data_IF_030608326422
#
_entry.id   IF_030608326422
#
_cell.length_a   1.000
_cell.length_b   1.000
_cell.length_c   1.000
_cell.angle_alpha   90.00
_cell.angle_beta   90.00
_cell.angle_gamma   90.00
#
_symmetry.space_group_name_H-M   'P 1'
#
loop_
_entity.id
_entity.type
_entity.pdbx_description
1 polymer ?
#
# COMPACT_ATOMS: atom_id res chain seq x y z
N UNK A 1 10.97 -17.81 -27.85
CA UNK A 1 9.71 -17.67 -27.38
C UNK A 1 8.47 -18.76 -27.52
N UNK A 2 8.28 -18.93 -26.37
CA UNK A 2 7.69 -20.29 -25.61
C UNK A 2 6.64 -19.88 -25.00
N UNK A 3 5.30 -19.96 -24.96
CA UNK A 3 4.23 -19.90 -24.47
C UNK A 3 3.58 -20.66 -23.86
N UNK A 4 3.93 -20.43 -22.01
CA UNK A 4 3.76 -21.23 -21.34
C UNK A 4 1.96 -21.26 -21.20
N UNK A 5 1.62 -22.09 -21.73
CA UNK A 5 0.04 -22.28 -21.97
C UNK A 5 -0.30 -23.09 -20.53
N UNK A 6 -0.49 -22.33 -19.17
CA UNK A 6 -1.64 -23.02 -17.94
C UNK A 6 -2.82 -23.60 -18.13
N UNK A 7 -2.65 -25.12 -18.09
CA UNK A 7 -3.47 -25.95 -17.75
C UNK A 7 -4.73 -25.74 -16.82
N UNK A 8 -5.68 -25.50 -16.45
CA UNK A 8 -6.61 -25.64 -15.72
C UNK A 8 -6.84 -26.98 -15.70
N UNK A 9 -6.48 -28.01 -14.55
CA UNK A 9 -7.09 -29.14 -14.31
C UNK A 9 -8.58 -29.00 -13.44
N UNK A 10 -9.57 -29.15 -14.44
CA UNK A 10 -10.91 -29.06 -13.24
C UNK A 10 -10.64 -30.77 -12.16
N UNK A 11 -11.12 -30.11 -11.21
CA UNK A 11 -11.33 -30.96 -10.05
C UNK A 11 -13.19 -31.63 -10.21
N UNK A 12 -12.84 -33.06 -10.51
CA UNK A 12 -13.71 -33.86 -10.68
C UNK A 12 -14.64 -34.48 -8.92
N UNK A 13 -15.44 -33.34 -8.44
CA UNK A 13 -16.16 -34.11 -7.47
C UNK A 13 -17.04 -34.98 -7.54
N UNK A 14 -16.43 -36.08 -6.92
CA UNK A 14 -17.14 -36.94 -6.83
C UNK A 14 -17.78 -37.33 -5.60
N UNK A 15 -19.11 -37.05 -5.92
CA UNK A 15 -20.44 -36.80 -5.24
C UNK A 15 -20.55 -38.95 -4.82
N UNK A 16 -20.38 -39.57 -3.62
CA UNK A 16 -20.52 -40.76 -3.04
C UNK A 16 -22.07 -40.11 -2.83
N UNK A 17 -23.22 -40.76 -3.51
CA UNK A 17 -24.37 -40.82 -3.00
C UNK A 17 -24.30 -42.31 -2.01
N UNK A 18 -24.61 -42.30 -1.16
CA UNK A 18 -25.01 -43.34 0.00
C UNK A 18 -26.35 -43.50 0.41
N UNK A 19 -27.15 -44.32 -0.80
CA UNK A 19 -28.59 -44.75 -0.63
C UNK A 19 -28.34 -45.70 1.14
N UNK A 20 -29.51 -44.88 1.81
CA UNK A 20 -29.71 -45.76 2.93
C UNK A 20 -30.62 -46.03 2.38
N UNK A 21 -31.08 -48.17 2.47
CA UNK A 21 -32.29 -48.29 2.95
C UNK A 21 -33.17 -48.51 4.24
N UNK A 22 -34.05 -47.04 3.80
CA UNK A 22 -34.60 -47.20 5.49
C UNK A 22 -35.51 -48.52 5.87
N UNK A 23 -35.53 -49.17 6.51
CA UNK A 23 -36.58 -50.51 7.06
C UNK A 23 -36.92 -49.45 8.20
N UNK A 24 -38.27 -49.73 8.20
CA UNK A 24 -39.28 -48.89 9.08
C UNK A 24 -39.06 -49.48 10.57
N UNK A 25 -39.51 -48.86 11.35
CA UNK A 25 -39.96 -49.54 12.95
C UNK A 25 -39.74 -48.22 14.03
N UNK A 26 -41.21 -47.84 13.82
CA UNK A 26 -41.45 -46.77 14.63
C UNK A 26 -41.08 -46.87 16.47
N UNK A 27 -40.48 -45.96 16.62
CA UNK A 27 -40.25 -45.49 17.96
C UNK A 27 -40.41 -44.23 18.71
N UNK A 28 -41.26 -43.38 19.27
CA UNK A 28 -40.84 -42.25 20.03
C UNK A 28 -39.84 -42.09 20.48
N UNK A 29 -38.67 -41.30 19.53
CA UNK A 29 -37.81 -41.04 20.00
C UNK A 29 -38.01 -39.95 20.41
N UNK A 30 -37.25 -39.36 21.53
CA UNK A 30 -36.82 -37.47 21.68
C UNK A 30 -36.35 -36.84 20.45
N UNK A 31 -36.99 -35.57 20.53
CA UNK A 31 -36.50 -34.93 18.68
C UNK A 31 -34.96 -34.64 19.25
N UNK A 32 -34.19 -35.28 18.49
CA UNK A 32 -32.70 -34.90 18.35
C UNK A 32 -32.35 -33.26 18.39
N UNK A 33 -31.54 -32.97 19.17
CA UNK A 33 -31.18 -31.40 19.25
C UNK A 33 -31.07 -30.76 18.17
N UNK A 34 -31.36 -29.90 18.17
CA UNK A 34 -31.87 -28.66 17.24
C UNK A 34 -30.73 -28.52 16.60
N UNK A 35 -30.64 -28.63 15.25
CA UNK A 35 -29.35 -28.06 14.03
C UNK A 35 -29.13 -26.53 15.21
N UNK A 36 -27.62 -26.32 15.40
CA UNK A 36 -27.00 -25.08 15.76
C UNK A 36 -27.26 -24.09 15.18
N UNK A 37 -27.61 -22.65 14.97
CA UNK A 37 -27.20 -21.87 13.96
C UNK A 37 -25.99 -22.16 13.21
N UNK A 38 -26.55 -21.55 11.98
CA UNK A 38 -25.39 -21.86 10.52
C UNK A 38 -24.08 -21.40 10.75
N UNK A 39 -22.57 -21.65 10.56
CA UNK A 39 -21.68 -20.81 11.15
C UNK A 39 -21.90 -19.67 10.04
N UNK A 40 -21.23 -18.77 10.73
CA UNK A 40 -21.01 -17.22 10.08
C UNK A 40 -20.54 -17.45 8.57
N UNK A 41 -20.66 -17.16 7.56
CA UNK A 41 -19.75 -17.20 6.80
C UNK A 41 -18.92 -16.15 6.47
N UNK A 42 -17.27 -16.54 6.47
CA UNK A 42 -16.15 -15.59 6.98
C UNK A 42 -16.38 -14.62 5.76
N UNK A 43 -15.93 -13.37 6.06
CA UNK A 43 -15.75 -12.09 5.65
C UNK A 43 -15.48 -12.12 4.30
N UNK A 44 -15.83 -11.71 3.34
CA UNK A 44 -15.57 -11.27 1.64
C UNK A 44 -14.89 -10.12 1.24
N UNK A 45 -14.72 -10.17 -0.04
CA UNK A 45 -14.11 -8.90 -0.55
C UNK A 45 -15.12 -7.85 -0.30
N UNK A 46 -16.57 -8.51 -0.71
CA UNK A 46 -17.82 -7.34 -1.33
C UNK A 46 -18.01 -7.16 0.13
N UNK A 47 -18.00 -7.77 1.47
CA UNK A 47 -18.12 -6.95 2.91
C UNK A 47 -17.66 -6.00 3.29
N UNK A 48 -15.91 -5.95 2.63
CA UNK A 48 -15.28 -4.56 2.84
C UNK A 48 -15.52 -3.37 2.10
N UNK A 49 -16.26 -4.06 0.70
CA UNK A 49 -16.32 -2.80 -0.40
C UNK A 49 -17.67 -2.28 -0.06
N UNK A 50 -18.36 -2.70 1.26
CA UNK A 50 -19.78 -2.52 1.22
C UNK A 50 -19.59 -1.62 2.97
N UNK A 51 -18.48 -2.29 3.52
CA UNK A 51 -18.60 -1.55 5.00
C UNK A 51 -17.25 0.35 4.10
N UNK A 52 -16.44 0.37 3.05
CA UNK A 52 -15.73 1.32 2.72
C UNK A 52 -17.21 2.20 2.06
N UNK A 53 -18.07 1.96 1.47
CA UNK A 53 -18.84 2.99 1.05
C UNK A 53 -20.10 3.14 1.92
N UNK A 54 -20.08 2.65 3.45
CA UNK A 54 -20.61 3.23 4.46
C UNK A 54 -19.80 3.84 5.85
N UNK A 55 -18.53 4.46 4.73
CA UNK A 55 -17.53 5.13 5.89
C UNK A 55 -17.91 6.86 5.04
N UNK A 56 -18.35 7.84 5.90
CA UNK A 56 -18.23 9.15 5.54
C UNK A 56 -16.54 10.00 5.51
N UNK A 57 -16.93 9.97 4.21
CA UNK A 57 -15.57 10.67 3.87
C UNK A 57 -15.97 12.19 2.75
N UNK A 58 -15.46 13.61 3.57
CA UNK A 58 -15.18 14.44 3.95
C UNK A 58 -14.64 15.25 2.59
N UNK A 59 -14.40 16.46 2.37
CA UNK A 59 -13.24 17.01 2.20
C UNK A 59 -12.81 17.37 3.38
N UNK A 60 -11.19 17.86 2.83
CA UNK A 60 -10.20 17.40 3.87
C UNK A 60 -9.59 16.41 4.61
N UNK A 61 -9.31 16.23 5.59
CA UNK A 61 -9.13 15.41 6.38
C UNK A 61 -9.73 13.84 7.22
N UNK A 62 -9.85 13.03 6.66
CA UNK A 62 -10.52 11.74 7.33
C UNK A 62 -9.81 11.08 8.13
N UNK A 63 -10.01 10.62 9.23
CA UNK A 63 -9.13 9.94 10.18
C UNK A 63 -10.40 8.20 10.07
N UNK A 64 -9.64 6.94 9.77
CA UNK A 64 -10.91 5.97 8.86
C UNK A 64 -10.58 4.93 9.58
N UNK A 65 -11.11 3.76 9.96
CA UNK A 65 -11.42 2.73 10.35
C UNK A 65 -12.29 1.81 9.26
N UNK A 66 -11.21 0.74 8.57
CA UNK A 66 -12.21 -0.19 7.86
C UNK A 66 -11.55 -1.94 8.68
N UNK A 67 -12.46 -2.31 8.68
CA UNK A 67 -12.76 -4.07 9.00
C UNK A 67 -11.72 -4.87 7.77
N UNK A 68 -10.90 -5.61 7.73
CA UNK A 68 -10.15 -6.20 6.55
C UNK A 68 -11.14 -7.25 6.54
N UNK A 69 -10.52 -8.09 5.32
CA UNK A 69 -10.78 -9.57 5.23
C UNK A 69 -10.91 -10.68 6.22
N UNK A 70 -9.62 -10.53 7.39
CA UNK A 70 -9.90 -10.71 8.45
C UNK A 70 -10.49 -10.40 9.71
N UNK A 71 -11.71 -11.31 9.98
CA UNK A 71 -12.05 -10.91 11.09
C UNK A 71 -11.31 -10.58 12.62
N UNK A 72 -12.20 -9.24 12.69
CA UNK A 72 -11.33 -8.28 13.89
C UNK A 72 -10.43 -7.89 13.56
N UNK A 73 -9.60 -8.27 12.52
CA UNK A 73 -8.36 -7.30 12.15
C UNK A 73 -9.03 -5.77 11.89
N UNK A 74 -8.55 -4.75 11.74
CA UNK A 74 -8.75 -3.59 11.58
C UNK A 74 -7.91 -2.87 10.46
N UNK A 75 -7.98 -2.20 9.58
CA UNK A 75 -6.90 -0.88 8.97
C UNK A 75 -7.42 0.41 9.42
N UNK A 76 -6.60 0.77 10.25
CA UNK A 76 -6.62 2.35 10.54
C UNK A 76 -5.92 2.95 9.13
N UNK A 77 -6.45 4.28 8.95
CA UNK A 77 -6.08 5.10 7.40
C UNK A 77 -6.22 6.42 7.70
N UNK A 78 -5.41 7.50 7.18
CA UNK A 78 -5.54 8.57 7.36
C UNK A 78 -6.41 8.56 5.73
N UNK A 79 -7.46 9.42 4.95
CA UNK A 79 -7.43 9.88 4.03
C UNK A 79 -7.60 11.31 3.61
N UNK A 80 -6.87 12.46 3.32
CA UNK A 80 -7.00 13.98 2.48
C UNK A 80 -7.57 14.06 1.43
N UNK A 81 -9.08 14.59 1.17
CA UNK A 81 -9.25 15.03 0.18
C UNK A 81 -9.45 16.18 -0.25
N UNK A 82 -8.82 16.48 -1.46
CA UNK A 82 -8.45 18.07 -1.98
C UNK A 82 -10.27 18.74 -2.10
N UNK A 83 -10.29 19.94 -2.07
CA UNK A 83 -11.22 20.59 -2.71
C UNK A 83 -11.41 20.40 -4.25
N UNK A 84 -11.94 20.32 -4.81
CA UNK A 84 -12.35 20.28 -6.61
C UNK A 84 -12.37 19.08 -7.08
N UNK A 85 -12.16 17.73 -6.44
CA UNK A 85 -12.23 16.64 -6.94
C UNK A 85 -13.63 16.16 -7.58
N UNK A 86 -13.94 15.94 -8.73
CA UNK A 86 -14.98 15.65 -9.28
C UNK A 86 -14.96 14.62 -10.72
N UNK A 87 -16.08 14.17 -10.65
CA UNK A 87 -16.07 12.94 -11.72
C UNK A 87 -15.50 13.79 -12.75
N UNK A 88 -15.68 14.62 -13.13
CA UNK A 88 -15.29 15.49 -14.30
C UNK A 88 -13.50 15.82 -13.72
N UNK A 89 -13.14 16.37 -13.10
CA UNK A 89 -11.92 16.67 -12.65
C UNK A 89 -11.12 15.31 -11.35
N UNK A 90 -10.62 14.94 -12.03
CA UNK A 90 -10.07 13.51 -11.29
C UNK A 90 -8.54 14.50 -11.01
N UNK A 91 -8.40 14.43 -9.55
CA UNK A 91 -6.86 14.77 -9.23
C UNK A 91 -5.84 13.44 -9.16
N UNK A 92 -4.73 13.79 -8.61
CA UNK A 92 -3.70 12.30 -8.39
C UNK A 92 -3.92 11.63 -7.04
N UNK A 93 -3.53 11.00 -7.10
CA UNK A 93 -3.07 10.15 -5.88
C UNK A 93 -1.71 9.97 -5.00
N UNK A 94 -1.64 10.40 -3.78
CA UNK A 94 -0.23 10.11 -3.03
C UNK A 94 -0.30 8.82 -1.73
N UNK A 95 0.05 7.43 -2.20
CA UNK A 95 0.15 6.81 -0.80
C UNK A 95 1.52 7.16 0.05
N UNK A 96 1.66 7.62 0.79
CA UNK A 96 2.14 7.95 2.16
C UNK A 96 2.33 6.28 3.16
N UNK A 97 3.72 6.66 2.92
CA UNK A 97 4.02 5.28 4.02
C UNK A 97 5.14 6.00 5.30
N UNK A 98 4.43 5.44 6.00
CA UNK A 98 5.08 6.15 7.54
C UNK A 98 6.55 5.38 7.83
N UNK A 99 7.32 5.88 8.84
CA UNK A 99 8.70 4.86 9.40
C UNK A 99 8.24 4.55 10.53
N UNK A 100 9.23 3.41 10.87
CA UNK A 100 9.36 2.87 11.82
C UNK A 100 7.85 1.93 11.96
N UNK A 101 7.40 1.16 11.07
CA UNK A 101 6.57 0.61 10.69
C UNK A 101 6.19 -0.83 11.79
N UNK A 102 7.09 -1.16 12.07
CA UNK A 102 7.22 -2.16 13.58
C UNK A 102 7.02 -1.81 14.67
N UNK A 103 7.08 -0.74 14.96
CA UNK A 103 6.39 0.05 16.12
C UNK A 103 5.59 0.12 16.21
N UNK A 104 4.96 -0.24 17.79
CA UNK A 104 3.69 0.03 18.47
C UNK A 104 3.12 1.54 18.46
N UNK A 105 2.56 2.28 17.06
CA UNK A 105 2.00 3.59 17.16
C UNK A 105 0.92 3.38 16.28
N UNK A 106 0.16 3.59 17.21
CA UNK A 106 -1.14 3.47 16.87
C UNK A 106 -2.13 4.31 15.92
N UNK A 107 -0.81 5.90 15.90
CA UNK A 107 -1.35 7.09 15.17
C UNK A 107 -0.34 7.20 14.22
N UNK A 108 0.01 6.60 14.03
CA UNK A 108 1.55 6.79 12.84
C UNK A 108 1.05 7.24 11.43
N UNK A 109 -0.03 6.64 11.02
CA UNK A 109 -0.85 7.52 9.84
C UNK A 109 -1.38 8.73 9.59
N UNK A 110 -1.60 9.86 11.10
CA UNK A 110 -1.69 10.65 10.89
C UNK A 110 -0.63 11.42 10.93
N UNK A 111 0.52 11.16 11.09
CA UNK A 111 1.38 11.98 10.94
C UNK A 111 2.19 12.68 9.90
N UNK A 112 0.93 13.17 9.20
CA UNK A 112 0.95 13.90 8.27
C UNK A 112 1.65 15.11 7.59
N UNK A 113 1.35 15.78 8.55
CA UNK A 113 1.50 17.41 9.01
C UNK A 113 2.73 17.98 9.05
N UNK A 114 4.01 17.76 9.20
CA UNK A 114 5.25 17.66 9.40
C UNK A 114 6.12 17.41 7.76
N UNK A 115 5.87 16.70 7.12
CA UNK A 115 6.30 16.15 6.34
C UNK A 115 5.97 16.63 4.70
N UNK A 116 4.97 15.16 4.35
CA UNK A 116 4.05 15.32 3.38
C UNK A 116 2.83 16.55 2.69
N UNK A 117 2.09 17.09 4.01
CA UNK A 117 1.02 17.95 3.78
C UNK A 117 1.87 19.22 3.51
N UNK A 118 2.87 19.80 3.90
CA UNK A 118 3.96 20.94 3.53
C UNK A 118 4.25 20.96 2.37
N UNK A 119 4.44 19.32 2.18
CA UNK A 119 5.09 19.39 0.66
C UNK A 119 4.45 19.65 -0.58
N UNK A 120 3.29 19.43 -0.17
CA UNK A 120 2.10 19.17 -1.46
C UNK A 120 1.23 20.06 -1.19
N UNK A 121 1.70 21.14 -0.47
CA UNK A 121 0.94 22.67 0.13
C UNK A 121 0.69 22.85 -1.55
N UNK A 122 -0.43 24.02 -1.99
CA UNK A 122 -1.38 24.15 -2.76
C UNK A 122 -1.16 23.56 -4.49
N UNK A 123 -1.12 21.87 -3.72
CA UNK A 123 -1.21 21.07 -4.78
C UNK A 123 -2.71 20.32 -4.79
N UNK A 124 -3.69 20.47 -5.22
CA UNK A 124 -5.09 19.60 -5.78
C UNK A 124 -4.37 18.08 -5.54
N UNK A 125 -4.19 17.21 -4.33
CA UNK A 125 -4.28 15.77 -4.17
C UNK A 125 -4.78 15.15 -3.05
N UNK A 126 -5.13 13.79 -3.35
CA UNK A 126 -5.36 12.87 -2.32
C UNK A 126 -4.09 12.32 -1.52
N UNK A 127 -4.19 11.95 -0.28
CA UNK A 127 -3.23 11.67 0.42
C UNK A 127 -3.83 10.37 0.98
N UNK A 128 -3.47 9.14 0.89
CA UNK A 128 -3.31 7.92 1.02
C UNK A 128 -2.80 7.99 2.17
N UNK A 129 -3.03 7.62 3.97
CA UNK A 129 -1.73 7.17 4.92
C UNK A 129 -1.98 6.16 5.46
N UNK A 130 -2.07 4.47 5.29
CA UNK A 130 -2.03 3.64 5.88
C UNK A 130 -1.11 3.75 7.10
N UNK A 131 -1.78 3.09 8.18
CA UNK A 131 -1.11 2.13 9.70
C UNK A 131 -0.24 0.96 9.00
N UNK A 132 0.20 0.87 9.24
CA UNK A 132 1.57 -0.30 9.32
C UNK A 132 1.03 -1.89 10.26
N UNK A 133 0.32 -1.59 10.99
CA UNK A 133 -0.29 -2.34 11.90
C UNK A 133 1.07 -3.17 12.58
N UNK A 134 2.27 -2.56 12.94
CA UNK A 134 3.19 -2.72 13.78
C UNK A 134 4.07 -4.42 12.56
N UNK A 135 4.06 -4.29 11.20
CA UNK A 135 4.48 -4.80 10.38
C UNK A 135 5.13 -3.89 9.36
N UNK A 136 6.52 -4.83 9.03
CA UNK A 136 7.21 -4.44 7.70
C UNK A 136 6.01 -3.84 6.63
N UNK A 137 6.56 -2.71 5.80
CA UNK A 137 5.24 -2.29 4.57
C UNK A 137 5.27 -3.25 3.55
N UNK A 138 6.49 -4.39 3.31
CA UNK A 138 6.13 -5.52 2.46
C UNK A 138 5.50 -6.78 2.98
N UNK A 139 5.48 -6.78 3.84
CA UNK A 139 4.60 -8.13 4.82
C UNK A 139 3.56 -8.47 4.04
N UNK A 140 2.68 -9.48 4.08
CA UNK A 140 1.74 -9.84 3.26
C UNK A 140 0.40 -9.00 3.50
N UNK A 141 0.60 -8.75 4.60
CA UNK A 141 -0.82 -8.45 5.63
C UNK A 141 -0.74 -6.60 4.96
N UNK A 142 0.71 -6.17 4.99
CA UNK A 142 0.82 -4.26 4.15
C UNK A 142 0.14 -4.79 3.13
N UNK A 143 0.74 -5.93 2.24
CA UNK A 143 0.50 -5.81 0.65
C UNK A 143 -0.96 -5.69 0.34
N UNK A 144 -1.64 -6.64 1.40
CA UNK A 144 -3.19 -7.19 1.28
C UNK A 144 -3.76 -5.57 1.71
N UNK A 145 -3.52 -4.80 2.62
CA UNK A 145 -4.18 -3.84 3.21
C UNK A 145 -3.48 -2.75 1.33
N UNK A 146 -2.49 -2.31 1.57
CA UNK A 146 -2.11 -1.12 0.14
C UNK A 146 -2.71 -1.42 -0.84
N UNK A 147 -3.06 -2.89 -1.39
CA UNK A 147 -3.65 -3.00 -2.89
C UNK A 147 -5.50 -2.67 -2.64
N UNK A 148 -6.27 -3.32 -1.30
CA UNK A 148 -7.26 -2.92 -1.24
C UNK A 148 -7.41 -1.83 -0.80
N UNK A 149 -6.87 -0.96 -0.11
CA UNK A 149 -7.70 0.42 -0.06
C UNK A 149 -7.18 0.97 -0.96
N UNK A 150 -5.94 1.10 -2.05
CA UNK A 150 -6.02 1.74 -3.64
C UNK A 150 -7.36 1.48 -4.21
N UNK A 151 -7.71 0.10 -4.26
CA UNK A 151 -8.69 -0.07 -5.18
C UNK A 151 -10.12 0.40 -4.62
N UNK A 152 -10.27 0.58 -3.34
CA UNK A 152 -11.22 1.20 -2.82
C UNK A 152 -11.14 2.66 -2.80
N UNK A 153 -10.37 2.89 -2.66
CA UNK A 153 -9.89 4.86 -2.82
C UNK A 153 -10.20 5.16 -4.53
N UNK A 154 -9.61 4.48 -4.90
CA UNK A 154 -9.71 4.74 -6.59
C UNK A 154 -10.79 4.25 -7.16
N UNK A 155 -11.73 3.50 -7.03
CA UNK A 155 -13.13 3.24 -7.65
C UNK A 155 -14.31 3.90 -6.65
N UNK A 156 -13.99 4.33 -6.02
CA UNK A 156 -15.05 5.04 -5.04
C UNK A 156 -14.83 6.88 -4.93
N UNK A 157 -13.55 7.58 -5.45
CA UNK A 157 -13.38 8.95 -5.62
C UNK A 157 -12.70 8.83 -6.52
N UNK A 158 -13.27 10.58 -7.17
CA UNK A 158 -12.48 11.33 -8.22
C UNK A 158 -10.88 11.07 -8.51
N UNK A 159 -10.34 9.93 -7.99
CA UNK A 159 -8.44 9.64 -8.59
C UNK A 159 -8.41 9.79 -10.26
N UNK A 160 -7.76 10.04 -10.29
CA UNK A 160 -6.70 9.88 -11.70
C UNK A 160 -5.88 8.71 -11.80
N UNK A 161 -6.25 7.56 -11.92
CA UNK A 161 -5.39 6.27 -12.27
C UNK A 161 -4.58 6.07 -12.81
N UNK A 162 -3.57 7.52 -13.42
CA UNK A 162 -2.67 7.14 -14.13
C UNK A 162 -1.59 8.25 -13.31
N UNK A 163 -2.39 9.14 -12.40
CA UNK A 163 -1.02 9.99 -11.57
C UNK A 163 -1.35 9.50 -9.90
N UNK A 164 -0.31 8.15 -9.91
CA UNK A 164 -0.51 7.49 -8.77
C UNK A 164 0.88 7.85 -8.03
N UNK A 165 1.40 8.45 -7.18
CA UNK A 165 2.93 8.28 -6.26
C UNK A 165 2.64 7.69 -4.96
N UNK A 166 3.65 6.57 -5.02
CA UNK A 166 4.14 6.22 -3.46
C UNK A 166 4.97 6.68 -3.07
N UNK A 167 5.00 7.19 -1.55
CA UNK A 167 6.07 7.92 -1.24
C UNK A 167 6.41 7.51 0.39
N UNK A 168 7.23 7.45 0.86
CA UNK A 168 7.69 7.49 2.16
C UNK A 168 8.98 7.64 3.20
N UNK A 169 9.15 7.51 4.44
CA UNK A 169 10.24 7.84 5.48
C UNK A 169 10.78 6.75 5.54
N UNK A 170 12.15 6.34 5.87
CA UNK A 170 12.90 5.19 6.34
C UNK A 170 12.07 3.90 6.11
N UNK A 171 11.31 3.19 7.17
CA UNK A 171 10.71 2.06 6.61
C UNK A 171 9.88 2.67 5.72
N UNK A 172 9.16 3.59 5.48
CA UNK A 172 8.54 3.53 4.88
C UNK A 172 8.65 4.25 3.38
N UNK A 173 10.02 4.36 3.12
CA UNK A 173 10.97 4.68 2.13
C UNK A 173 11.30 3.41 1.92
N UNK A 174 11.55 2.43 2.49
CA UNK A 174 12.06 0.81 1.91
C UNK A 174 10.81 -0.04 1.52
N UNK A 175 9.19 0.80 2.23
CA UNK A 175 8.13 0.04 1.23
C UNK A 175 8.01 0.84 -0.22
N UNK A 176 8.15 2.33 -0.37
CA UNK A 176 8.13 2.80 -1.38
C UNK A 176 9.14 2.34 -2.86
N UNK A 177 10.33 2.01 -2.38
CA UNK A 177 10.79 1.01 -2.93
C UNK A 177 10.62 -0.14 -3.69
N UNK A 178 10.26 -1.23 -2.45
CA UNK A 178 9.33 -2.45 -2.79
C UNK A 178 8.01 -2.05 -3.57
N UNK A 179 7.47 -1.66 -3.35
CA UNK A 179 5.92 -0.96 -4.24
C UNK A 179 6.53 -0.72 -6.05
N UNK A 180 7.44 0.25 -5.59
CA UNK A 180 7.71 0.51 -7.12
C UNK A 180 8.39 -0.38 -8.06
N UNK A 181 9.48 -1.57 -6.90
CA UNK A 181 9.86 -2.75 -7.59
C UNK A 181 8.40 -3.84 -8.27
N UNK A 182 7.95 -3.85 -7.62
CA UNK A 182 7.15 -5.24 -7.17
C UNK A 182 5.28 -4.65 -7.81
N UNK A 183 5.19 -3.44 -7.72
CA UNK A 183 4.25 -3.11 -8.16
C UNK A 183 3.72 -1.89 -8.95
N UNK A 184 4.91 -1.53 -9.90
CA UNK A 184 5.22 -0.75 -10.80
C UNK A 184 3.47 -0.21 -11.45
N UNK A 185 2.74 -1.07 -11.64
CA UNK A 185 1.74 -0.59 -12.92
C UNK A 185 0.38 -0.05 -11.83
N UNK A 186 0.72 0.03 -10.57
CA UNK A 186 -0.29 0.79 -9.56
C UNK A 186 0.20 2.18 -9.56
N UNK A 187 1.63 2.48 -9.94
CA UNK A 187 2.03 3.90 -9.68
C UNK A 187 2.66 4.63 -10.93
N UNK A 188 2.85 5.83 -11.25
CA UNK A 188 3.33 6.53 -11.53
C UNK A 188 4.88 7.03 -11.81
N UNK A 189 5.54 7.08 -10.39
CA UNK A 189 6.48 7.41 -9.54
C UNK A 189 6.52 6.70 -8.48
N UNK A 190 7.78 6.77 -7.83
CA UNK A 190 8.52 6.58 -6.59
C UNK A 190 8.94 7.73 -6.03
N UNK A 191 8.81 8.43 -4.94
CA UNK A 191 9.91 9.09 -3.78
C UNK A 191 10.16 8.83 -2.72
N UNK A 192 11.16 7.52 -2.62
CA UNK A 192 11.43 7.19 -1.62
C UNK A 192 12.30 8.14 -0.63
N UNK A 193 12.54 7.94 1.06
CA UNK A 193 12.76 8.96 1.61
C UNK A 193 14.02 8.48 2.70
N UNK A 194 15.07 8.72 3.10
CA UNK A 194 15.93 8.12 4.25
C UNK A 194 15.60 6.78 4.62
N UNK A 195 15.75 6.28 3.14
CA UNK A 195 16.02 4.53 3.08
C UNK A 195 16.99 3.89 2.65
N UNK A 196 17.06 2.54 2.74
CA UNK A 196 18.51 1.74 2.24
C UNK A 196 17.99 0.42 2.26
N UNK A 197 17.11 0.54 0.53
CA UNK A 197 16.65 -0.78 -0.06
C UNK A 197 17.78 -0.80 -1.18
N UNK A 198 17.83 -2.68 -0.98
CA UNK A 198 18.88 -3.28 -1.91
C UNK A 198 17.99 -4.17 -2.96
N UNK A 199 17.39 -3.31 -4.80
CA UNK A 199 16.54 -4.05 -4.84
C UNK A 199 17.20 -5.52 -5.61
N UNK A 200 18.34 -5.76 -5.36
CA UNK A 200 19.08 -7.56 -5.88
C UNK A 200 18.03 -8.38 -5.47
N UNK A 201 17.22 -9.74 -6.33
CA UNK A 201 16.50 -10.51 -6.05
C UNK A 201 17.36 -11.31 -5.41
N UNK A 202 17.43 -12.73 -4.68
CA UNK A 202 17.73 -13.84 -3.71
C UNK A 202 19.07 -14.49 -4.54
N UNK A 203 19.44 -14.38 -5.77
CA UNK A 203 20.29 -14.45 -6.76
C UNK A 203 21.29 -13.29 -6.99
N UNK A 204 21.43 -12.17 -6.51
CA UNK A 204 21.95 -11.44 -6.45
C UNK A 204 21.53 -10.34 -7.70
N UNK A 205 20.79 -10.16 -8.62
CA UNK A 205 20.42 -9.49 -9.66
C UNK A 205 19.42 -8.76 -9.62
N UNK A 206 20.00 -7.09 -9.75
CA UNK A 206 19.35 -6.05 -10.23
C UNK A 206 18.58 -6.21 -11.21
N UNK A 207 17.29 -6.05 -10.88
CA UNK A 207 16.24 -5.71 -12.21
C UNK A 207 15.71 -4.82 -12.51
N UNK A 208 15.74 -3.44 -13.54
CA UNK A 208 15.42 -2.44 -13.65
C UNK A 208 13.75 -2.10 -13.52
N UNK A 209 13.58 -0.92 -12.25
CA UNK A 209 12.13 -0.54 -12.15
C UNK A 209 11.84 0.02 -13.44
N UNK A 210 10.56 -0.11 -13.75
CA UNK A 210 10.19 0.37 -14.97
C UNK A 210 9.27 2.39 -14.60
N UNK A 211 9.42 2.42 -13.59
CA UNK A 211 8.28 3.64 -13.13
C UNK A 211 10.28 4.45 -12.58
N UNK A 212 9.41 6.06 -13.06
CA UNK A 212 11.38 7.17 -12.37
C UNK A 212 11.12 7.05 -10.66
N UNK A 213 11.95 7.27 -10.68
CA UNK A 213 12.17 7.03 -9.06
C UNK A 213 12.80 8.64 -8.88
N UNK A 214 12.42 9.66 -7.54
CA UNK A 214 13.48 10.40 -7.17
C UNK A 214 13.68 10.53 -5.74
N UNK A 215 14.64 9.96 -5.10
CA UNK A 215 15.16 9.30 -4.08
C UNK A 215 15.99 10.50 -3.58
N UNK A 216 15.83 10.78 -1.77
CA UNK A 216 16.33 11.57 -1.41
C UNK A 216 16.84 10.86 -0.25
N UNK A 217 18.05 11.73 0.42
CA UNK A 217 18.63 10.32 1.24
C UNK A 217 19.68 11.91 2.42
N UNK A 218 19.64 11.95 3.54
CA UNK A 218 20.47 12.69 4.23
C UNK A 218 22.14 12.48 3.73
N UNK A 219 23.14 13.06 4.22
CA UNK A 219 24.50 13.21 4.18
C UNK A 219 24.73 12.28 5.93
N UNK A 220 24.20 12.79 6.42
CA UNK A 220 25.01 12.65 7.78
C UNK A 220 23.78 11.83 8.62
N UNK A 221 22.79 10.63 7.70
CA UNK A 221 22.14 9.60 8.50
C UNK A 221 23.16 8.29 8.77
N UNK A 222 22.76 8.24 9.87
CA UNK A 222 23.61 7.57 10.63
C UNK A 222 23.14 5.98 11.21
N UNK A 223 21.17 5.74 10.53
CA UNK A 223 20.88 5.17 10.91
C UNK A 223 20.85 4.26 9.48
N UNK A 224 20.95 4.63 8.50
CA UNK A 224 21.26 4.01 6.79
C UNK A 224 22.64 4.95 6.34
N UNK A 225 23.64 4.64 6.66
CA UNK A 225 24.87 5.50 5.73
C UNK A 225 24.90 5.58 4.95
N UNK A 226 25.02 7.15 4.41
CA UNK A 226 25.10 7.47 2.60
C UNK A 226 25.46 6.61 1.66
N UNK A 227 27.13 6.16 1.76
CA UNK A 227 27.37 5.12 0.84
C UNK A 227 27.22 3.58 0.96
N UNK A 228 26.32 3.77 1.61
CA UNK A 228 25.68 2.29 1.49
C UNK A 228 24.31 2.72 0.59
N UNK A 229 23.83 3.25 0.50
CA UNK A 229 22.56 3.50 0.17
C UNK A 229 22.99 4.37 -1.86
N UNK A 230 23.81 4.69 -1.47
CA UNK A 230 24.68 5.05 -3.02
C UNK A 230 24.85 3.78 -3.67
N UNK A 231 25.35 2.73 -2.74
CA UNK A 231 25.89 1.85 -3.78
C UNK A 231 24.49 0.97 -4.31
N UNK A 232 23.33 0.79 -3.43
CA UNK A 232 22.32 0.61 -3.80
C UNK A 232 21.60 0.93 -4.84
N UNK A 233 21.41 2.25 -4.90
CA UNK A 233 21.00 3.34 -5.88
C UNK A 233 21.73 3.15 -7.25
N UNK A 234 22.72 3.09 -7.54
CA UNK A 234 23.78 3.36 -8.40
C UNK A 234 23.16 1.73 -9.19
N UNK A 235 23.50 0.34 -8.53
CA UNK A 235 23.20 -0.59 -8.65
C UNK A 235 21.83 -0.87 -10.27
N UNK A 236 20.94 0.04 -9.38
CA UNK A 236 19.17 0.34 -9.51
C UNK A 236 19.42 1.32 -10.81
N UNK A 237 20.81 1.96 -11.07
CA UNK A 237 20.49 2.54 -12.34
C UNK A 237 21.37 2.22 -13.04
N UNK A 238 22.60 1.48 -12.73
CA UNK A 238 22.96 0.70 -13.85
C UNK A 238 22.73 -0.61 -14.46
N UNK A 239 21.27 -1.18 -13.82
CA UNK A 239 19.92 -1.68 -14.14
C UNK A 239 19.17 -1.23 -15.38
N UNK A 240 19.35 -0.12 -15.41
CA UNK A 240 18.32 0.95 -16.30
C UNK A 240 17.53 1.91 -15.68
N UNK A 241 17.34 1.75 -14.49
CA UNK A 241 16.15 2.67 -13.45
C UNK A 241 16.53 3.57 -13.87
N UNK A 242 15.27 4.60 -14.18
CA UNK A 242 15.27 5.80 -14.28
C UNK A 242 15.14 6.93 -12.57
N UNK A 243 16.37 7.23 -12.28
CA UNK A 243 17.11 7.39 -10.76
C UNK A 243 17.27 8.45 -10.71
N UNK A 244 16.24 9.91 -9.87
CA UNK A 244 17.12 10.92 -9.66
C UNK A 244 17.33 10.95 -8.00
N UNK A 245 19.02 10.87 -8.14
CA UNK A 245 19.07 10.61 -6.67
C UNK A 245 19.92 12.05 -6.06
N UNK A 246 19.08 12.55 -5.11
CA UNK A 246 19.18 13.69 -4.55
C UNK A 246 19.94 13.74 -2.62
N UNK A 247 21.17 13.74 -2.64
CA UNK A 247 21.89 14.12 -1.08
C UNK A 247 21.38 14.83 -0.46
N UNK A 248 20.65 15.18 0.77
CA UNK A 248 20.30 15.92 1.67
C UNK A 248 21.08 16.55 2.60
N UNK A 249 22.01 17.57 2.06
CA UNK A 249 22.87 18.01 3.56
C UNK A 249 23.33 18.28 4.34
N UNK A 250 23.61 17.55 5.55
CA UNK A 250 23.39 17.77 6.88
C UNK A 250 22.26 17.27 7.67
N UNK A 251 21.56 16.82 6.61
CA UNK A 251 19.97 15.63 7.70
C UNK A 251 20.52 14.30 7.88
N UNK A 252 19.74 14.39 9.06
CA UNK A 252 19.75 12.94 10.04
C UNK A 252 18.49 12.63 9.97
N UNK A 253 19.13 11.10 10.08
CA UNK A 253 17.68 10.14 9.86
C UNK A 253 16.61 10.44 11.24
N UNK A 254 16.56 10.88 12.19
CA UNK A 254 15.72 10.97 13.30
C UNK A 254 14.91 12.44 12.97
N UNK A 255 15.22 13.24 12.27
CA UNK A 255 14.49 14.70 12.02
C UNK A 255 13.71 14.79 10.55
N UNK A 256 12.53 13.83 10.29
CA UNK A 256 11.53 13.88 9.05
C UNK A 256 11.55 15.14 8.45
N UNK A 257 11.11 16.17 9.38
CA UNK A 257 10.48 17.18 9.14
C UNK A 257 11.46 17.85 8.05
N UNK A 258 12.65 17.99 8.89
CA UNK A 258 13.69 18.75 7.80
C UNK A 258 13.79 18.55 6.36
N UNK A 259 13.57 17.56 5.94
CA UNK A 259 13.32 16.79 4.49
C UNK A 259 12.23 17.54 3.56
N UNK A 260 11.37 18.66 3.87
CA UNK A 260 10.61 19.42 3.28
C UNK A 260 10.82 19.73 2.04
N UNK A 261 11.69 20.11 2.21
CA UNK A 261 12.45 21.28 0.97
C UNK A 261 12.78 20.39 -0.13
N UNK A 262 13.74 19.33 0.28
CA UNK A 262 13.88 18.06 -0.77
C UNK A 262 12.81 17.92 -1.43
N UNK A 263 12.00 17.18 -0.61
CA UNK A 263 10.28 17.02 -0.90
C UNK A 263 9.73 17.65 -1.99
N UNK A 264 9.51 19.05 -1.33
CA UNK A 264 8.80 19.74 -2.81
C UNK A 264 9.58 19.86 -3.79
N UNK A 265 11.00 19.89 -4.18
CA UNK A 265 11.76 19.96 -5.12
C UNK A 265 11.42 18.53 -6.33
N UNK A 266 11.03 17.51 -5.08
CA UNK A 266 10.58 16.18 -6.00
C UNK A 266 9.00 16.22 -6.23
N UNK A 267 8.32 16.95 -5.33
CA UNK A 267 6.88 17.23 -6.03
C UNK A 267 6.81 18.69 -7.19
N UNK A 268 7.65 19.39 -7.10
CA UNK A 268 7.40 20.08 -8.50
C UNK A 268 8.08 19.16 -9.70
N UNK A 269 8.90 18.21 -9.75
CA UNK A 269 9.55 17.16 -10.52
C UNK A 269 8.17 16.26 -10.93
N UNK A 270 7.79 15.88 -9.75
CA UNK A 270 6.10 14.72 -10.32
C UNK A 270 5.25 15.43 -11.32
N UNK A 271 5.08 16.94 -10.93
CA UNK A 271 4.59 17.85 -11.67
C UNK A 271 4.46 18.35 -12.92
N UNK A 272 5.82 18.23 -12.69
CA UNK A 272 6.54 19.10 -14.42
C UNK A 272 7.07 18.11 -15.38
N UNK A 273 7.24 16.63 -14.88
CA UNK A 273 8.21 15.82 -15.46
C UNK A 273 7.57 14.47 -15.83
N UNK A 274 6.90 14.10 -14.54
CA UNK A 274 5.76 12.65 -14.85
C UNK A 274 4.42 12.97 -15.08
N UNK A 275 4.08 13.93 -14.40
CA UNK A 275 2.55 14.08 -14.51
C UNK A 275 2.16 15.36 -15.23
#
# INVERSE_FOLDING_TARGET
MQKLKFLLKPFLLISLVFSMLSCGGGDDDPPGPKPGPDPIPPRSAQDVIDDFKKLTINVGTNDLVLESLEEGFFWNFRLIVPEGATDENKLPLVLRLHGAAQANSPDAHKSTDCLVEPAFEGRDVFILSPNSNEELWYSQRNQVQILALLDLVTSNLSIDNTKKVVTGYSDGGNGSWFYAQYFETLFSASIPMASSYNTANSSGVVNMINIPLYVIHGSDDELFPLETTEGFVQKSIDAGSDITFVVADGKVHTEPCTYVDELKDAVEWLFTEVW
#
